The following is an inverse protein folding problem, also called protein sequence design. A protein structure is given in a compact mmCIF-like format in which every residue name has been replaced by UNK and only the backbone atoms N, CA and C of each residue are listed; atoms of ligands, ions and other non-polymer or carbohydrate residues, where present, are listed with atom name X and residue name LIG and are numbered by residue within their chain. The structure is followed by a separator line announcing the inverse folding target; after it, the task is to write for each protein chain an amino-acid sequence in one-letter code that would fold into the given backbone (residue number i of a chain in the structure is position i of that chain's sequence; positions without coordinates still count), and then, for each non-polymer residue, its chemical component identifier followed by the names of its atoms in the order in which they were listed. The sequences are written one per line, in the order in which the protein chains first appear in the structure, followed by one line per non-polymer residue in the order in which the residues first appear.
data_IF_891133319692
#
_entry.id   IF_891133319692
#
_cell.length_a   1.000
_cell.length_b   1.000
_cell.length_c   1.000
_cell.angle_alpha   90.00
_cell.angle_beta   90.00
_cell.angle_gamma   90.00
#
_symmetry.space_group_name_H-M   'P 1'
#
loop_
_entity.id
_entity.type
_entity.pdbx_description
1 polymer ?
#
# COMPACT_ATOMS: atom_id res chain seq x y z
N UNK A 1 9.92 -3.09 -8.16
CA UNK A 1 10.60 -3.33 -7.57
C UNK A 1 10.05 -3.65 -6.09
N UNK A 2 8.69 -2.94 -5.72
CA UNK A 2 8.35 -3.76 -3.91
C UNK A 2 7.58 -5.20 -4.45
N UNK A 3 7.59 -5.59 -5.72
CA UNK A 3 6.99 -6.99 -5.71
C UNK A 3 6.99 -7.91 -4.88
N UNK A 4 8.30 -7.84 -4.26
CA UNK A 4 8.70 -9.54 -3.53
C UNK A 4 7.79 -9.16 -1.81
N UNK A 5 7.99 -7.89 -1.21
CA UNK A 5 6.95 -7.20 0.33
C UNK A 5 5.14 -7.42 0.00
N UNK A 6 5.16 -7.06 -1.40
CA UNK A 6 3.56 -7.14 -1.85
C UNK A 6 2.91 -8.05 -1.90
N UNK A 7 3.79 -9.84 -2.57
CA UNK A 7 3.52 -10.47 -2.81
C UNK A 7 2.99 -11.28 -1.35
N UNK A 8 3.64 -11.14 -0.22
CA UNK A 8 3.56 -11.81 0.80
C UNK A 8 2.74 -10.68 1.58
N UNK A 9 2.46 -9.55 1.72
CA UNK A 9 1.28 -8.44 1.90
C UNK A 9 -0.12 -9.25 1.22
N UNK A 10 0.15 -9.28 0.45
CA UNK A 10 -1.69 -9.93 -0.73
C UNK A 10 -1.93 -10.92 0.01
N UNK A 11 -0.19 -12.32 -0.05
CA UNK A 11 -0.93 -13.27 0.43
C UNK A 11 -1.61 -13.57 2.19
N UNK A 12 -1.32 -12.56 3.20
CA UNK A 12 -2.15 -12.65 3.94
C UNK A 12 -3.76 -11.75 3.99
N UNK A 13 -4.16 -11.41 3.02
CA UNK A 13 -5.63 -10.85 2.71
C UNK A 13 -6.53 -12.22 2.65
N UNK A 14 -7.58 -11.92 3.44
CA UNK A 14 -8.33 -13.00 3.17
C UNK A 14 -9.39 -12.79 2.20
N UNK A 15 -9.03 -12.46 0.94
CA UNK A 15 -10.01 -11.99 -0.27
C UNK A 15 -10.34 -13.67 -0.75
N UNK A 16 -11.99 -13.51 -0.77
CA UNK A 16 -12.21 -14.86 -1.00
C UNK A 16 -12.84 -14.62 -3.04
N UNK A 17 -13.18 -15.35 -3.56
CA UNK A 17 -13.58 -15.21 -4.58
C UNK A 17 -15.03 -14.51 -5.27
N UNK A 18 -14.72 -13.61 -6.12
CA UNK A 18 -16.29 -12.73 -6.19
C UNK A 18 -16.02 -11.28 -5.46
N UNK A 19 -15.41 -11.28 -4.36
CA UNK A 19 -15.57 -9.93 -3.49
C UNK A 19 -14.74 -9.16 -4.72
N UNK A 20 -15.37 -7.94 -4.20
CA UNK A 20 -14.64 -6.60 -4.43
C UNK A 20 -13.47 -6.53 -3.73
N UNK A 21 -12.35 -6.03 -4.25
CA UNK A 21 -11.23 -5.15 -4.35
C UNK A 21 -10.70 -3.74 -4.72
N UNK A 22 -10.52 -2.64 -3.51
CA UNK A 22 -10.00 -1.47 -4.21
C UNK A 22 -8.95 -1.26 -4.16
N UNK A 23 -7.66 -0.75 -5.20
CA UNK A 23 -6.65 -1.17 -5.01
C UNK A 23 -6.27 0.69 -4.84
N UNK A 24 -5.85 1.39 -3.76
CA UNK A 24 -5.61 3.04 -3.85
C UNK A 24 -4.34 3.05 -3.84
N UNK A 25 -3.45 4.02 -5.16
CA UNK A 25 -2.20 4.19 -5.36
C UNK A 25 -1.96 2.81 -6.23
N UNK A 26 -2.87 2.44 -6.85
CA UNK A 26 -2.60 1.38 -7.95
C UNK A 26 -1.35 1.36 -8.93
N UNK A 27 -0.76 2.35 -9.41
CA UNK A 27 0.35 2.31 -10.05
C UNK A 27 0.21 1.79 -11.73
N UNK A 28 1.13 0.55 -11.52
CA UNK A 28 0.86 0.09 -12.80
C UNK A 28 -0.18 -1.19 -12.72
N UNK A 29 -1.01 -1.82 -11.74
CA UNK A 29 -1.99 -2.32 -11.58
C UNK A 29 -1.95 -3.58 -11.17
N UNK A 30 -0.35 -4.00 -11.03
CA UNK A 30 -0.28 -5.59 -10.19
C UNK A 30 -0.60 -5.82 -9.40
N UNK A 31 -1.31 -5.24 -8.17
CA UNK A 31 -1.85 -5.80 -7.53
C UNK A 31 -3.21 -6.82 -7.74
N UNK A 32 -4.02 -5.99 -8.26
CA UNK A 32 -5.51 -6.27 -8.63
C UNK A 32 -4.98 -7.73 -9.64
N UNK A 33 -4.35 -7.08 -11.08
CA UNK A 33 -4.01 -8.46 -11.62
C UNK A 33 -3.66 -9.67 -10.60
N UNK A 34 -2.83 -10.17 -9.80
CA UNK A 34 -2.43 -10.89 -9.20
C UNK A 34 -3.40 -11.74 -8.24
N UNK A 35 -4.26 -10.52 -7.34
CA UNK A 35 -5.77 -11.10 -6.88
C UNK A 35 -6.48 -11.52 -7.53
N UNK A 36 -6.68 -11.28 -8.96
CA UNK A 36 -7.75 -11.69 -10.02
C UNK A 36 -6.98 -12.66 -10.50
N UNK A 37 -6.23 -13.19 -10.62
CA UNK A 37 -5.49 -14.34 -11.48
C UNK A 37 -5.07 -15.47 -10.09
N UNK A 38 -4.55 -15.11 -9.13
CA UNK A 38 -5.12 -15.81 -8.05
C UNK A 38 -5.95 -16.53 -7.04
N UNK A 39 -7.07 -15.63 -6.73
CA UNK A 39 -8.13 -15.52 -6.11
C UNK A 39 -9.52 -15.33 -6.53
N UNK A 40 -9.65 -14.86 -7.77
CA UNK A 40 -10.78 -14.77 -8.35
C UNK A 40 -12.19 -13.98 -8.41
N UNK A 41 -11.13 -12.36 -7.65
CA UNK A 41 -12.24 -11.25 -7.14
C UNK A 41 -13.04 -11.09 -8.22
N UNK A 42 -14.52 -10.91 -7.54
CA UNK A 42 -15.55 -10.45 -8.54
C UNK A 42 -15.29 -9.10 -9.49
N UNK A 43 -14.77 -8.02 -8.91
CA UNK A 43 -14.68 -6.84 -9.07
C UNK A 43 -13.30 -6.25 -8.25
N UNK A 44 -11.86 -5.90 -9.11
CA UNK A 44 -11.09 -4.67 -8.76
C UNK A 44 -11.16 -3.75 -9.71
N UNK A 45 -11.03 -2.35 -8.77
CA UNK A 45 -10.89 -1.08 -8.66
C UNK A 45 -9.74 -0.78 -8.28
N UNK A 46 -8.67 0.15 -9.57
CA UNK A 46 -7.77 0.55 -9.18
C UNK A 46 -7.85 2.03 -9.36
N UNK A 47 -7.34 2.85 -8.03
CA UNK A 47 -7.17 4.49 -7.79
C UNK A 47 -5.75 4.92 -8.02
N UNK A 48 -5.42 5.78 -8.67
CA UNK A 48 -4.56 6.73 -8.71
C UNK A 48 -4.35 7.92 -9.03
N UNK A 49 -3.77 8.76 -8.40
CA UNK A 49 -3.83 10.55 -8.55
C UNK A 49 -3.27 10.68 -9.52
N UNK A 50 -2.23 9.89 -10.53
CA UNK A 50 -1.72 9.66 -11.44
C UNK A 50 -2.32 9.62 -12.53
N UNK A 51 -2.82 10.00 -13.97
CA UNK A 51 -3.31 9.87 -15.43
C UNK A 51 -2.11 9.06 -15.97
N UNK A 52 -0.94 9.35 -15.98
CA UNK A 52 -0.22 8.38 -16.70
C UNK A 52 -0.23 6.84 -16.42
N UNK A 53 -0.25 6.98 -14.89
CA UNK A 53 -0.24 5.66 -13.76
C UNK A 53 -1.62 4.88 -14.18
N UNK A 54 -2.64 5.49 -14.38
CA UNK A 54 -4.10 5.30 -14.59
C UNK A 54 -3.75 4.37 -16.54
N UNK A 55 -3.17 5.00 -17.18
CA UNK A 55 -3.13 4.93 -18.51
C UNK A 55 -1.95 3.54 -19.14
N UNK A 56 -1.07 3.57 -17.65
CA UNK A 56 -0.44 2.49 -17.98
C UNK A 56 -0.52 1.01 -17.25
N UNK A 57 -1.48 1.06 -16.31
CA UNK A 57 -2.73 0.13 -15.65
C UNK A 57 -3.63 -0.32 -16.88
N UNK A 58 -3.89 0.12 -17.40
CA UNK A 58 -4.71 -0.12 -18.51
C UNK A 58 -4.21 -0.90 -19.51
N UNK A 59 -3.27 -0.36 -19.87
CA UNK A 59 -2.33 -1.20 -21.19
C UNK A 59 -1.46 -2.70 -20.86
N UNK A 60 -1.50 -2.80 -19.60
CA UNK A 60 -1.03 -3.71 -18.73
C UNK A 60 -2.35 -4.80 -18.37
N UNK A 61 -3.40 -4.13 -18.93
CA UNK A 61 -4.55 -5.35 -17.91
C UNK A 61 -5.71 -5.70 -19.47
N UNK A 62 -6.00 -7.08 -19.33
CA UNK A 62 -7.05 -6.86 -20.41
C UNK A 62 -8.25 -7.09 -19.97
N UNK A 63 -9.54 -6.59 -20.52
CA UNK A 63 -10.96 -6.04 -20.22
C UNK A 63 -11.38 -7.31 -19.12
N UNK A 64 -12.11 -6.62 -18.49
CA UNK A 64 -12.80 -7.89 -17.97
C UNK A 64 -13.24 -6.97 -16.36
N UNK A 65 -12.57 -8.17 -15.04
CA UNK A 65 -13.23 -7.68 -13.67
C UNK A 65 -12.43 -6.48 -13.08
N UNK A 66 -11.29 -5.79 -13.98
CA UNK A 66 -10.74 -4.89 -12.97
C UNK A 66 -11.22 -3.69 -14.32
N UNK A 67 -10.95 -2.76 -13.14
CA UNK A 67 -11.30 -1.10 -13.54
C UNK A 67 -10.53 -0.17 -13.65
N UNK A 68 -9.49 1.07 -13.75
CA UNK A 68 -9.03 2.06 -13.29
C UNK A 68 -9.36 3.36 -13.63
N UNK A 69 -9.23 3.82 -12.57
CA UNK A 69 -9.65 5.37 -12.60
C UNK A 69 -8.53 6.61 -12.25
N UNK A 70 -8.71 7.55 -12.72
CA UNK A 70 -7.84 8.64 -11.89
C UNK A 70 -9.04 9.28 -10.57
N UNK A 71 -8.63 9.28 -9.14
CA UNK A 71 -9.16 9.54 -7.86
C UNK A 71 -8.16 9.81 -6.83
N UNK A 72 -8.58 10.29 -5.88
CA UNK A 72 -7.89 10.47 -4.60
C UNK A 72 -8.42 9.84 -4.11
N UNK A 73 -7.74 9.92 -2.15
CA UNK A 73 -8.36 9.43 -1.11
C UNK A 73 -9.37 9.46 -0.63
N UNK A 74 -9.79 10.84 -0.88
CA UNK A 74 -10.81 11.79 0.33
C UNK A 74 -12.01 11.34 -0.32
N UNK A 75 -12.09 11.17 -1.61
CA UNK A 75 -13.59 10.74 -2.14
C UNK A 75 -14.11 9.75 -3.19
N UNK A 76 -14.05 8.66 -2.71
CA UNK A 76 -13.69 7.33 -2.92
C UNK A 76 -15.30 7.43 -3.83
N UNK A 77 -15.10 6.51 -5.16
CA UNK A 77 -16.59 6.73 -5.92
C UNK A 77 -17.48 5.59 -5.67
N UNK A 78 -17.62 5.14 -4.35
CA UNK A 78 -17.88 3.80 -3.76
C UNK A 78 -19.41 4.16 -2.76
N UNK A 79 -20.78 3.54 -2.85
CA UNK A 79 -21.31 3.40 -1.61
C UNK A 79 -20.63 3.22 -0.42
N UNK A 80 -21.54 3.68 0.72
CA UNK A 80 -20.57 3.38 1.94
C UNK A 80 -21.27 1.67 1.74
N UNK A 81 -20.12 0.31 2.78
CA UNK A 81 -20.53 -0.74 2.79
C UNK A 81 -20.19 -1.34 1.57
N UNK A 82 -19.48 -0.88 0.35
CA UNK A 82 -19.83 -1.86 -0.62
C UNK A 82 -18.18 -2.67 -1.44
N UNK A 83 -17.53 -2.03 -0.37
CA UNK A 83 -15.97 -2.29 -0.57
C UNK A 83 -15.49 -3.95 0.49
N UNK A 84 -15.03 -5.18 -0.07
CA UNK A 84 -14.90 -5.93 0.84
C UNK A 84 -13.20 -5.78 0.48
N UNK A 85 -12.54 -5.56 0.38
CA UNK A 85 -11.27 -5.14 1.06
C UNK A 85 -10.34 -3.75 -0.10
N UNK A 86 -9.89 -2.78 0.85
CA UNK A 86 -8.60 -1.81 0.51
C UNK A 86 -7.83 -2.33 0.15
N UNK A 87 -6.63 -2.06 -0.82
CA UNK A 87 -5.06 -2.38 -0.64
C UNK A 87 -4.71 -1.10 -0.70
N UNK A 88 -3.95 -0.22 -0.58
CA UNK A 88 -2.40 0.38 -0.41
C UNK A 88 -1.23 -0.09 -0.21
N UNK A 89 -0.34 0.02 -1.58
CA UNK A 89 1.00 -0.14 -0.94
C UNK A 89 2.12 1.33 -1.82
N UNK A 90 2.91 1.96 -0.98
CA UNK A 90 3.67 2.63 -1.06
C UNK A 90 2.79 4.25 -1.73
N UNK A 91 1.70 4.57 -1.22
CA UNK A 91 1.19 5.38 -1.75
C UNK A 91 0.05 6.18 -0.89
N UNK A 92 -0.29 5.52 0.53
CA UNK A 92 -0.85 6.60 1.62
C UNK A 92 -0.54 7.41 2.46
N UNK A 93 0.58 7.68 1.93
CA UNK A 93 1.79 8.42 2.60
C UNK A 93 1.99 9.63 2.02
N UNK A 94 0.81 9.49 0.93
CA UNK A 94 1.00 10.80 -0.20
C UNK A 94 -0.92 11.57 0.42
N UNK A 95 -1.35 10.95 0.77
CA UNK A 95 -3.17 11.43 1.12
C UNK A 95 -2.49 12.86 2.20
N UNK A 96 -3.56 14.28 2.10
CA UNK A 96 -2.86 15.57 2.28
C UNK A 96 -3.54 15.34 3.82
N UNK A 97 -4.89 15.11 3.68
CA UNK A 97 -5.59 14.92 4.95
C UNK A 97 -5.63 13.10 5.39
N UNK A 98 -4.75 12.64 6.04
CA UNK A 98 -4.64 10.89 6.03
C UNK A 98 -5.74 10.68 7.03
N UNK A 99 -6.22 11.21 7.97
CA UNK A 99 -7.56 10.72 8.90
C UNK A 99 -8.84 10.76 7.46
N UNK A 100 -9.02 12.07 6.93
CA UNK A 100 -10.50 12.34 6.60
C UNK A 100 -10.17 10.67 5.06
N UNK A 101 -8.88 10.48 4.66
CA UNK A 101 -9.03 9.50 4.03
C UNK A 101 -9.23 8.17 4.56
N UNK A 102 -8.67 7.69 5.59
CA UNK A 102 -8.84 6.61 6.74
C UNK A 102 -10.63 6.60 6.99
N UNK A 103 -11.29 8.01 7.48
CA UNK A 103 -12.73 7.75 7.18
C UNK A 103 -13.39 7.25 6.12
N UNK A 104 -12.87 7.68 4.79
CA UNK A 104 -13.35 7.55 3.21
C UNK A 104 -13.40 5.92 3.16
N UNK A 105 -11.92 5.60 3.83
CA UNK A 105 -11.66 3.71 3.43
C UNK A 105 -12.79 3.28 4.42
N UNK A 106 -13.25 3.48 5.99
CA UNK A 106 -13.56 2.96 6.20
C UNK A 106 -15.22 3.02 6.18
N UNK A 107 -15.82 4.23 5.56
CA UNK A 107 -17.46 4.52 5.01
C UNK A 107 -17.49 3.09 4.02
N UNK A 108 -16.58 3.27 2.58
CA UNK A 108 -16.72 1.99 1.53
C UNK A 108 -16.90 0.62 2.10
N UNK A 109 -15.73 0.55 3.16
CA UNK A 109 -15.64 -0.70 3.39
C UNK A 109 -16.95 -1.81 3.93
N UNK A 110 -17.26 -2.53 3.91
CA UNK A 110 -18.33 -3.64 4.34
C UNK A 110 -17.81 -3.98 5.92
N UNK A 111 -19.17 -4.19 6.72
CA UNK A 111 -18.76 -4.51 7.66
C UNK A 111 -17.49 -6.21 7.74
N UNK A 112 -16.65 -6.37 8.88
CA UNK A 112 -16.04 -6.84 8.72
C UNK A 112 -14.77 -6.94 7.22
N UNK A 113 -14.57 -5.65 6.58
CA UNK A 113 -13.66 -5.78 5.40
C UNK A 113 -12.95 -4.96 6.15
N UNK A 114 -11.41 -5.60 5.14
CA UNK A 114 -10.26 -4.86 5.73
C UNK A 114 -9.61 -4.17 4.72
N UNK A 115 -8.71 -2.90 5.66
CA UNK A 115 -7.73 -1.90 4.81
C UNK A 115 -6.95 -2.41 5.42
N UNK A 116 -5.60 -2.87 3.97
CA UNK A 116 -4.18 -3.14 4.35
C UNK A 116 -3.39 -2.22 3.69
N UNK A 117 -2.51 -1.51 4.58
CA UNK A 117 -1.70 -0.56 4.56
C UNK A 117 -0.24 -1.05 4.47
N UNK A 118 0.58 -0.99 3.18
CA UNK A 118 1.96 -1.04 2.92
C UNK A 118 2.83 -0.11 2.61
N UNK A 119 3.58 0.47 3.53
CA UNK A 119 4.39 1.60 3.89
C UNK A 119 6.10 1.17 4.01
N UNK A 120 6.82 2.08 3.05
CA UNK A 120 8.14 1.40 2.88
C UNK A 120 8.84 3.06 3.89
N UNK A 121 8.24 4.18 4.04
CA UNK A 121 8.19 5.64 4.36
C UNK A 121 7.52 5.60 5.36
N UNK A 122 8.54 5.32 6.92
CA UNK A 122 7.85 5.19 7.90
C UNK A 122 9.12 5.77 9.13
N UNK A 123 8.92 6.64 10.49
CA UNK A 123 9.85 7.12 10.92
C UNK A 123 10.70 6.43 11.38
N UNK A 124 10.71 5.04 12.19
CA UNK A 124 11.61 4.02 11.78
C UNK A 124 12.37 3.56 10.86
N UNK A 125 12.17 3.59 9.74
CA UNK A 125 12.77 3.37 8.37
C UNK A 125 13.73 4.66 8.09
N UNK A 126 14.67 5.07 9.00
CA UNK A 126 15.21 6.48 8.50
C UNK A 126 16.02 6.17 7.25
N UNK A 127 16.57 5.51 6.29
CA UNK A 127 17.18 5.11 5.10
C UNK A 127 16.48 5.89 4.04
N UNK A 128 14.72 5.86 4.59
CA UNK A 128 13.66 6.31 3.32
C UNK A 128 13.29 7.73 3.48
N UNK A 129 13.88 8.45 4.65
CA UNK A 129 13.45 9.74 4.97
C UNK A 129 13.65 11.17 3.60
N UNK A 130 15.04 10.64 2.85
CA UNK A 130 15.55 11.10 2.16
C UNK A 130 14.35 11.03 1.03
N UNK A 131 14.00 10.70 0.53
CA UNK A 131 12.62 10.69 -0.38
C UNK A 131 11.70 11.80 -0.15
N UNK A 132 11.16 12.17 0.87
CA UNK A 132 10.64 13.35 0.64
C UNK A 132 11.19 14.53 -0.08
N UNK A 133 12.90 14.61 0.22
CA UNK A 133 13.18 15.75 -0.86
C UNK A 133 13.57 15.39 -2.74
N UNK A 134 13.07 14.40 -2.95
CA UNK A 134 13.11 14.18 -4.18
C UNK A 134 11.46 13.93 -4.99
N UNK A 135 10.75 14.03 -4.30
CA UNK A 135 9.24 13.60 -5.10
C UNK A 135 8.72 15.28 -5.41
N UNK A 136 8.89 15.86 -4.59
CA UNK A 136 8.12 17.52 -4.55
C UNK A 136 6.76 17.40 -3.95
N UNK A 137 6.20 16.45 -3.69
CA UNK A 137 4.83 16.32 -3.12
C UNK A 137 5.26 16.13 -1.30
N UNK A 138 4.41 16.37 -0.76
CA UNK A 138 4.28 16.49 1.45
C UNK A 138 4.12 15.08 1.02
N UNK A 139 4.80 14.09 1.65
CA UNK A 139 4.66 13.24 2.16
C UNK A 139 4.62 12.87 3.99
N UNK A 140 3.60 12.28 4.26
CA UNK A 140 3.49 11.90 5.99
C UNK A 140 4.55 11.06 6.48
N UNK A 141 5.28 11.57 7.28
CA UNK A 141 5.91 10.68 7.87
C UNK A 141 5.82 10.17 9.21
N UNK A 142 4.93 9.11 9.27
CA UNK A 142 4.68 8.54 10.97
C UNK A 142 5.43 7.33 11.79
N UNK A 143 5.30 7.66 12.71
CA UNK A 143 5.54 6.30 13.25
C UNK A 143 4.75 5.12 13.29
N UNK A 144 5.05 3.95 13.58
CA UNK A 144 4.25 2.86 14.23
C UNK A 144 3.07 2.98 15.15
N UNK A 145 2.99 3.29 16.01
CA UNK A 145 2.04 4.10 16.64
C UNK A 145 1.10 4.95 16.24
N UNK A 146 1.53 5.91 15.57
CA UNK A 146 0.31 7.14 15.00
C UNK A 146 -0.21 6.42 13.72
N UNK A 147 -0.07 5.72 13.13
CA UNK A 147 -0.47 4.52 12.14
C UNK A 147 -1.52 3.75 13.11
N UNK A 148 -1.17 3.04 13.90
CA UNK A 148 -2.28 2.62 14.88
C UNK A 148 -3.18 3.18 15.32
N UNK A 149 -3.02 4.38 15.70
CA UNK A 149 -4.05 5.25 16.44
C UNK A 149 -4.89 6.16 15.23
N UNK A 150 -4.33 6.30 14.08
CA UNK A 150 -5.13 6.93 13.05
C UNK A 150 -6.11 6.27 12.77
N UNK A 151 -5.84 4.86 12.22
CA UNK A 151 -6.81 3.43 11.82
C UNK A 151 -7.94 3.72 12.82
N UNK A 152 -7.68 3.54 14.52
CA UNK A 152 -8.64 3.78 15.30
C UNK A 152 -9.00 5.21 15.41
N UNK A 153 -8.97 6.34 15.78
CA UNK A 153 -9.19 7.53 15.52
C UNK A 153 -10.00 7.34 14.34
N UNK A 154 -9.93 6.75 12.95
CA UNK A 154 -10.86 6.97 11.76
C UNK A 154 -12.37 5.39 11.73
N UNK A 155 -12.12 4.76 12.85
CA UNK A 155 -13.22 3.69 13.32
C UNK A 155 -12.86 2.39 12.87
N UNK A 156 -11.33 2.05 12.37
CA UNK A 156 -10.98 0.73 11.85
C UNK A 156 -10.80 -0.05 13.24
N UNK A 157 -10.52 -1.19 13.84
CA UNK A 157 -10.15 -1.81 14.72
C UNK A 157 -8.64 -2.29 13.68
N UNK A 158 -7.44 -2.27 14.48
CA UNK A 158 -6.14 -3.28 14.04
C UNK A 158 -6.38 -3.91 14.74
N UNK A 159 -6.39 -4.83 13.14
CA UNK A 159 -6.29 -6.09 13.66
C UNK A 159 -4.92 -7.20 13.57
N UNK A 160 -3.67 -6.36 12.90
CA UNK A 160 -2.55 -6.70 12.87
C UNK A 160 -1.53 -5.65 12.13
N UNK A 161 -0.74 -5.54 12.92
CA UNK A 161 0.62 -4.74 12.40
C UNK A 161 2.15 -5.13 12.83
N UNK A 162 2.42 -5.33 11.34
CA UNK A 162 3.58 -6.14 11.48
C UNK A 162 4.80 -5.27 10.59
N UNK A 163 6.16 -5.93 9.70
CA UNK A 163 7.10 -5.63 9.19
C UNK A 163 7.29 -7.11 8.06
N UNK A 164 7.36 -6.46 7.16
CA UNK A 164 7.45 -7.36 5.83
C UNK A 164 8.80 -7.56 5.77
N UNK A 165 10.08 -8.25 5.74
CA UNK A 165 11.37 -8.07 5.29
C UNK A 165 11.94 -8.02 4.11
N UNK A 166 12.56 -7.29 3.41
CA UNK A 166 12.35 -7.62 1.73
C UNK A 166 13.51 -8.50 1.49
N UNK A 167 13.50 -9.72 1.41
CA UNK A 167 14.46 -10.84 0.96
C UNK A 167 15.15 -10.83 -0.06
N UNK A 168 14.17 -10.78 -1.38
CA UNK A 168 14.28 -10.80 -2.84
C UNK A 168 15.77 -9.75 -3.10
N UNK A 169 15.76 -8.64 -2.79
CA UNK A 169 16.63 -7.55 -2.54
C UNK A 169 18.28 -7.80 -2.89
N UNK A 170 18.94 -8.26 -3.77
CA UNK A 170 20.62 -8.34 -3.35
C UNK A 170 21.09 -7.38 -2.38
N UNK A 171 22.37 -7.63 -1.97
CA UNK A 171 22.78 -7.00 -1.10
C UNK A 171 23.92 -7.14 -1.48
N UNK A 172 24.91 -6.03 -1.96
CA UNK A 172 26.16 -6.84 -2.41
C UNK A 172 26.98 -6.84 -1.14
N UNK A 173 29.16 -6.56 -1.58
CA UNK A 173 29.28 -6.78 -0.64
C UNK A 173 30.10 -5.55 -0.69
N UNK A 174 30.54 -5.78 1.22
CA UNK A 174 30.91 -4.42 1.66
C UNK A 174 32.06 -3.64 1.29
N UNK A 175 32.72 -4.15 0.37
CA UNK A 175 33.70 -3.32 -0.37
C UNK A 175 33.02 -2.84 -1.97
N UNK A 176 31.69 -3.10 -1.89
CA UNK A 176 30.91 -2.22 -3.48
C UNK A 176 30.12 -0.66 -3.06
N UNK A 177 30.21 -0.60 -1.51
CA UNK A 177 29.67 0.33 -0.83
C UNK A 177 30.58 2.09 -0.68
N UNK A 178 30.50 3.01 -0.22
CA UNK A 178 28.66 3.61 -0.85
C UNK A 178 28.70 3.08 -1.80
N UNK A 179 26.96 2.91 -1.76
CA UNK A 179 26.34 2.73 -3.43
C UNK A 179 25.68 4.41 -3.79
N UNK A 180 24.65 4.69 -4.33
CA UNK A 180 24.04 5.66 -4.99
C UNK A 180 23.15 5.76 -3.57
N UNK A 181 22.52 4.52 -2.99
CA UNK A 181 21.37 4.68 -2.21
C UNK A 181 21.82 4.95 -0.92
N UNK A 182 22.91 3.92 -0.36
CA UNK A 182 23.38 3.74 1.02
C UNK A 182 25.03 3.67 1.06
N UNK A 183 25.07 4.56 2.60
CA UNK A 183 26.54 4.88 2.86
C UNK A 183 27.31 3.55 3.25
N UNK A 184 26.29 2.56 3.59
CA UNK A 184 27.19 0.83 3.85
C UNK A 184 26.26 -0.17 3.89
N UNK A 185 27.07 -1.26 3.64
CA UNK A 185 26.28 -2.38 3.31
C UNK A 185 25.16 -2.52 4.79
N UNK A 186 25.53 -2.09 6.08
CA UNK A 186 24.64 -2.58 7.06
C UNK A 186 23.71 -1.67 7.20
N UNK A 187 23.67 -0.06 6.79
CA UNK A 187 22.23 0.35 6.46
C UNK A 187 21.55 -0.21 5.12
N UNK A 188 22.09 -0.89 4.45
CA UNK A 188 20.96 -1.43 3.15
C UNK A 188 20.22 -2.84 3.96
N UNK A 189 21.35 -3.75 4.92
CA UNK A 189 20.59 -4.55 5.62
C UNK A 189 19.56 -4.18 6.28
N UNK A 190 20.16 -3.33 7.63
CA UNK A 190 18.81 -2.41 8.46
C UNK A 190 17.52 -2.35 7.38
N UNK A 191 17.41 -1.36 6.21
CA UNK A 191 16.53 -0.78 5.52
C UNK A 191 16.01 -2.32 4.72
N UNK A 192 16.25 -3.10 4.63
CA UNK A 192 15.77 -4.38 4.01
C UNK A 192 15.77 -5.27 4.75
N UNK A 193 16.32 -5.54 5.59
CA UNK A 193 15.80 -7.09 6.56
C UNK A 193 15.06 -6.96 7.48
N UNK A 194 15.46 -5.55 8.39
CA UNK A 194 15.10 -5.43 9.68
C UNK A 194 13.86 -4.34 9.74
N UNK A 195 13.58 -2.85 9.02
CA UNK A 195 12.75 -2.35 9.01
C UNK A 195 11.67 -2.95 7.94
N UNK A 196 12.16 -3.37 6.95
CA UNK A 196 11.26 -3.73 5.53
C UNK A 196 10.17 -3.32 5.08
N UNK A 197 9.04 -3.40 4.76
CA UNK A 197 7.59 -2.84 4.76
C UNK A 197 6.94 -3.09 5.60
N UNK A 198 6.20 -1.79 6.36
CA UNK A 198 5.61 -1.78 7.84
C UNK A 198 3.87 -1.98 6.86
N UNK A 199 3.11 -3.05 7.49
CA UNK A 199 2.15 -3.62 7.24
C UNK A 199 1.08 -3.04 8.48
N UNK A 200 -0.11 -1.90 8.22
CA UNK A 200 -0.98 -1.95 8.94
C UNK A 200 -2.07 -2.54 8.53
N UNK A 201 -2.81 -3.31 9.37
CA UNK A 201 -4.25 -3.83 8.77
C UNK A 201 -5.36 -3.33 10.03
N UNK A 202 -6.23 -2.50 9.24
CA UNK A 202 -7.35 -2.37 9.57
C UNK A 202 -8.84 -2.83 9.15
N UNK A 203 -9.92 -3.33 10.13
CA UNK A 203 -10.90 -4.07 9.88
C UNK A 203 -12.28 -2.80 10.11
N UNK A 204 -13.41 -3.37 9.49
CA UNK A 204 -14.04 -2.38 9.74
C UNK A 204 -15.36 -3.15 10.57
N UNK A 205 -15.52 -2.58 11.63
CA UNK A 205 -16.66 -3.12 12.96
C UNK A 205 -17.72 -3.34 11.82
#
# INVERSE_FOLDING_TARGET
RHWHTAKHALARMPVEAGETVLDLGTGSGYALRALHETRGIGRGVGLDGSPAMVENAREYTDEGAIEFAVGDFHSLPFESGSVDHVWSMEAFYYAQDPLDALREIRRILSPGGTFYCAVNFFEESVHTHKWQDSVGIEMQLWDRERYRNRFREAGLLVAEQDTIPDRDTEIPPASEFPTEEFDSREAMVERYREHGTLLTVGVAP
#
